data_IF_250947183743
#
_entry.id   IF_250947183743
#
_cell.length_a   1.000
_cell.length_b   1.000
_cell.length_c   1.000
_cell.angle_alpha   90.00
_cell.angle_beta   90.00
_cell.angle_gamma   90.00
#
_symmetry.space_group_name_H-M   'P 1'
#
loop_
_entity.id
_entity.type
_entity.pdbx_description
1 polymer ?
#
# COMPACT_ATOMS: atom_id res chain seq x y z
N UNK A 1 1.09 -13.30 13.36
CA UNK A 1 0.71 -13.06 12.61
C UNK A 1 -0.21 -14.20 12.24
N UNK A 2 -1.02 -14.41 11.54
CA UNK A 2 -1.94 -14.52 11.06
C UNK A 2 -1.65 -15.07 9.42
N UNK A 3 -2.39 -15.94 9.53
CA UNK A 3 -1.95 -16.48 8.81
C UNK A 3 -3.21 -17.03 8.03
N UNK A 4 -3.49 -16.91 6.98
CA UNK A 4 -4.89 -17.34 6.73
C UNK A 4 -4.43 -18.59 6.46
N UNK A 5 -4.35 -19.36 6.73
CA UNK A 5 -3.84 -20.73 5.87
C UNK A 5 -5.22 -20.49 5.50
N UNK A 6 -5.26 -20.77 5.45
CA UNK A 6 -6.50 -21.34 4.15
C UNK A 6 -6.86 -22.55 4.20
N UNK A 7 -6.27 -23.06 4.98
CA UNK A 7 -6.54 -24.82 4.90
C UNK A 7 -7.02 -24.89 4.14
N UNK A 8 -6.85 -25.85 2.92
CA UNK A 8 -6.56 -26.38 2.10
C UNK A 8 -7.42 -25.53 1.18
N UNK A 9 -7.55 -24.57 1.42
CA UNK A 9 -7.71 -23.96 0.28
C UNK A 9 -6.66 -23.85 -0.57
N UNK A 10 -7.07 -23.62 -2.35
CA UNK A 10 -5.56 -23.76 -2.84
C UNK A 10 -6.23 -22.12 -3.85
N UNK A 11 -5.46 -21.12 -3.98
CA UNK A 11 -5.95 -20.10 -4.32
C UNK A 11 -5.69 -20.08 -6.07
N UNK A 12 -6.66 -19.90 -6.41
CA UNK A 12 -5.98 -19.58 -8.20
C UNK A 12 -4.99 -18.86 -8.08
N UNK A 13 -4.58 -18.92 -10.09
CA UNK A 13 -3.35 -18.14 -10.06
C UNK A 13 -3.63 -16.57 -10.26
N UNK A 14 -5.13 -16.38 -10.63
CA UNK A 14 -5.55 -14.87 -10.44
C UNK A 14 -5.87 -14.30 -9.01
N UNK A 15 -6.16 -15.27 -8.07
CA UNK A 15 -5.75 -14.73 -6.65
C UNK A 15 -4.40 -14.56 -6.20
N UNK A 16 -3.58 -15.24 -6.53
CA UNK A 16 -2.15 -15.18 -6.05
C UNK A 16 -1.84 -14.03 -6.81
N UNK A 17 -1.86 -13.56 -7.84
CA UNK A 17 -1.31 -12.36 -8.34
C UNK A 17 -2.00 -11.04 -7.75
N UNK A 18 -3.11 -11.13 -7.61
CA UNK A 18 -4.08 -10.11 -6.62
C UNK A 18 -3.15 -10.00 -5.18
N UNK A 19 -2.71 -11.01 -4.60
CA UNK A 19 -2.32 -11.23 -3.46
C UNK A 19 -1.18 -10.24 -4.02
N UNK A 20 -0.44 -10.72 -4.71
CA UNK A 20 1.28 -9.97 -4.45
C UNK A 20 0.60 -8.35 -5.49
N UNK A 21 0.02 -8.22 -5.76
CA UNK A 21 -0.31 -7.01 -6.37
C UNK A 21 -0.58 -5.85 -5.09
N UNK A 22 -1.50 -6.71 -3.68
CA UNK A 22 -2.30 -5.90 -2.70
C UNK A 22 -0.33 -5.96 -1.86
N UNK A 23 0.07 -6.89 -1.91
CA UNK A 23 1.62 -6.51 -1.21
C UNK A 23 2.68 -5.76 -1.60
N UNK A 24 2.58 -5.36 -3.08
CA UNK A 24 3.25 -4.63 -3.35
C UNK A 24 2.83 -3.25 -3.24
N UNK A 25 1.44 -3.56 -3.16
CA UNK A 25 1.36 -1.78 -3.05
C UNK A 25 1.39 -1.08 -1.40
N UNK A 26 1.16 -2.33 -0.42
CA UNK A 26 1.66 -2.15 0.92
C UNK A 26 2.92 -1.77 0.67
N UNK A 27 3.64 -2.72 0.57
CA UNK A 27 4.85 -1.71 0.78
C UNK A 27 5.61 -0.88 0.33
N UNK A 28 4.60 -0.47 -1.07
CA UNK A 28 4.81 1.65 -1.43
C UNK A 28 4.60 1.96 -0.21
N UNK A 29 3.26 1.93 0.49
CA UNK A 29 2.86 2.66 1.37
C UNK A 29 3.37 3.06 2.62
N UNK A 30 4.19 1.35 2.92
CA UNK A 30 5.26 1.64 4.15
C UNK A 30 6.15 2.46 3.76
N UNK A 31 6.83 1.96 2.77
CA UNK A 31 8.01 3.21 2.28
C UNK A 31 7.90 4.42 2.63
N UNK A 32 6.74 5.00 2.04
CA UNK A 32 5.94 6.62 2.20
C UNK A 32 5.75 6.85 4.03
N UNK A 33 5.64 5.89 4.35
CA UNK A 33 5.18 6.24 5.72
C UNK A 33 7.06 6.04 6.51
N UNK A 34 7.56 5.68 6.12
CA UNK A 34 8.98 5.53 6.62
C UNK A 34 9.75 7.13 5.90
N UNK A 35 9.39 7.60 5.10
CA UNK A 35 10.20 8.55 4.66
C UNK A 35 9.37 9.91 5.20
N UNK A 36 8.11 9.50 5.60
CA UNK A 36 7.44 11.11 6.13
C UNK A 36 7.41 10.99 7.77
N UNK A 37 8.31 9.76 8.18
CA UNK A 37 9.04 9.60 9.61
C UNK A 37 10.10 10.38 9.31
N UNK A 38 10.82 9.79 8.56
CA UNK A 38 12.02 11.02 8.70
C UNK A 38 12.14 12.30 8.39
N UNK A 39 11.22 12.65 7.51
CA UNK A 39 10.73 13.67 7.18
C UNK A 39 10.23 15.24 8.22
N UNK A 40 9.61 14.44 9.15
CA UNK A 40 9.39 14.87 10.28
C UNK A 40 10.31 15.36 10.95
N UNK A 41 10.77 14.31 11.38
CA UNK A 41 12.20 14.61 11.88
C UNK A 41 12.97 15.65 11.85
N UNK A 42 13.03 15.47 10.24
CA UNK A 42 14.00 16.39 9.62
C UNK A 42 13.42 17.99 10.04
N UNK A 43 12.62 18.11 9.91
CA UNK A 43 11.39 19.13 9.81
C UNK A 43 11.73 19.43 8.17
N UNK A 44 11.77 18.66 7.39
CA UNK A 44 11.66 18.86 5.73
C UNK A 44 10.49 18.93 5.45
N UNK A 45 10.10 20.31 5.89
CA UNK A 45 8.36 20.05 5.34
C UNK A 45 7.98 20.43 3.97
N UNK A 46 9.37 20.80 2.81
CA UNK A 46 9.12 21.06 2.08
C UNK A 46 8.66 19.47 1.10
N UNK A 47 9.91 18.61 1.05
CA UNK A 47 9.87 17.53 1.09
C UNK A 47 9.04 17.25 1.33
N UNK A 48 8.47 17.04 2.66
CA UNK A 48 7.44 16.31 3.20
C UNK A 48 5.94 16.20 2.35
N UNK A 49 5.49 17.61 1.92
CA UNK A 49 4.52 18.04 1.26
C UNK A 49 4.43 17.13 -0.04
N UNK A 50 5.43 17.15 -0.85
CA UNK A 50 5.88 16.15 -2.08
C UNK A 50 5.25 14.93 -1.62
N UNK A 51 5.80 14.20 -0.84
CA UNK A 51 5.53 12.87 -0.54
C UNK A 51 4.34 12.60 0.17
N UNK A 52 3.66 13.48 0.51
CA UNK A 52 2.32 13.57 1.19
C UNK A 52 1.19 13.61 -0.37
N UNK A 53 2.08 14.42 -1.62
CA UNK A 53 1.07 14.44 -2.64
C UNK A 53 0.86 12.95 -3.38
N UNK A 54 1.82 12.56 -3.24
CA UNK A 54 2.16 11.00 -3.94
C UNK A 54 2.00 10.09 -2.81
N UNK A 55 1.72 10.29 -1.78
CA UNK A 55 0.95 8.81 -1.02
C UNK A 55 -0.99 9.44 -0.86
N UNK A 56 -1.02 10.15 -1.26
CA UNK A 56 -2.55 10.73 -1.17
C UNK A 56 -2.92 9.84 -2.71
N UNK A 57 -1.70 10.16 -3.82
CA UNK A 57 -2.24 9.28 -4.82
C UNK A 57 -2.27 7.86 -5.16
N UNK A 58 -1.51 7.38 -4.14
CA UNK A 58 -1.69 6.05 -4.28
C UNK A 58 -2.24 5.69 -3.21
N UNK A 59 -3.05 5.95 -2.31
CA UNK A 59 -4.26 5.91 -1.59
C UNK A 59 -5.40 5.97 -2.84
N UNK A 60 -5.48 6.80 -3.38
CA UNK A 60 -6.94 6.98 -4.19
C UNK A 60 -6.96 5.78 -5.28
N UNK A 61 -5.74 5.35 -5.85
CA UNK A 61 -5.94 4.33 -6.78
C UNK A 61 -6.01 3.29 -6.08
N UNK A 62 -5.61 2.94 -4.51
CA UNK A 62 -6.47 1.68 -4.26
C UNK A 62 -7.93 1.95 -4.00
N UNK A 63 -8.60 3.45 -3.80
CA UNK A 63 -9.97 3.74 -3.41
C UNK A 63 -10.81 3.14 -4.44
N UNK A 64 -9.86 4.03 -6.19
CA UNK A 64 -10.97 3.52 -7.37
C UNK A 64 -10.95 2.61 -7.35
N UNK A 65 -9.61 1.12 -7.05
CA UNK A 65 -10.14 -0.49 -7.31
C UNK A 65 -10.70 -0.88 -6.53
N UNK A 66 -11.09 -0.63 -5.14
CA UNK A 66 -12.00 -1.00 -4.09
C UNK A 66 -13.43 -0.59 -5.01
N UNK A 67 -13.82 0.66 -5.52
CA UNK A 67 -14.94 1.14 -6.01
C UNK A 67 -15.45 0.50 -7.48
N UNK A 68 -14.68 -0.10 -7.92
CA UNK A 68 -14.38 -1.01 -9.20
C UNK A 68 -14.78 -2.49 -8.76
N UNK A 69 -14.79 -2.41 -7.78
CA UNK A 69 -15.03 -4.27 -7.68
C UNK A 69 -16.20 -4.29 -6.56
N UNK A 70 -16.82 -3.28 -5.95
CA UNK A 70 -18.35 -3.05 -5.54
C UNK A 70 -19.11 -3.11 -6.76
#
# INVERSE_FOLDING_TARGET
MFRFETTGMKLSAYEKERLAHINYKMGVIHDFVDDIYELLVDRDFDELSDVLVELIEELREIQLSITDEL
#
